data_IF_823387709843
#
_entry.id   IF_823387709843
#
_cell.length_a   1.000
_cell.length_b   1.000
_cell.length_c   1.000
_cell.angle_alpha   90.00
_cell.angle_beta   90.00
_cell.angle_gamma   90.00
#
_symmetry.space_group_name_H-M   'P 1'
#
loop_
_entity.id
_entity.type
_entity.pdbx_description
1 polymer ?
#
# COMPACT_ATOMS: atom_id res chain seq x y z
N UNK A 1 -4.54 15.25 -10.50
CA UNK A 1 -5.37 14.25 -10.39
C UNK A 1 -6.85 15.53 -10.79
N UNK A 2 -6.47 17.04 -10.01
CA UNK A 2 -7.58 17.72 -10.38
C UNK A 2 -7.78 18.65 -11.61
N UNK A 3 -6.25 18.15 -12.33
CA UNK A 3 -6.35 19.29 -13.12
C UNK A 3 -7.25 19.01 -14.68
N UNK A 4 -7.71 19.80 -15.10
CA UNK A 4 -8.85 19.51 -16.77
C UNK A 4 -8.47 20.25 -17.90
N UNK A 5 -8.75 19.89 -18.82
CA UNK A 5 -8.15 20.48 -20.27
C UNK A 5 -9.20 21.45 -20.88
N UNK A 6 -9.05 22.08 -21.51
CA UNK A 6 -9.97 23.37 -22.18
C UNK A 6 -11.06 22.87 -22.91
N UNK A 7 -11.47 21.32 -22.32
CA UNK A 7 -12.93 20.85 -22.94
C UNK A 7 -13.25 20.26 -21.65
N UNK A 8 -12.49 20.16 -20.30
CA UNK A 8 -13.44 19.95 -19.37
C UNK A 8 -12.91 18.98 -18.97
N UNK A 9 -12.21 17.34 -19.61
CA UNK A 9 -11.43 16.31 -19.27
C UNK A 9 -10.33 16.72 -18.19
N UNK A 10 -10.51 15.41 -16.99
CA UNK A 10 -9.43 15.15 -16.04
C UNK A 10 -7.89 14.42 -17.21
N UNK A 11 -7.33 15.11 -16.93
CA UNK A 11 -6.10 14.55 -17.41
C UNK A 11 -4.60 14.45 -16.47
N UNK A 12 -4.90 14.22 -15.04
CA UNK A 12 -4.32 13.56 -14.10
C UNK A 12 -4.58 12.52 -13.25
N UNK A 13 -5.59 11.97 -13.84
CA UNK A 13 -5.99 10.54 -13.18
C UNK A 13 -4.79 9.44 -13.08
N UNK A 14 -5.01 8.65 -12.34
CA UNK A 14 -4.31 7.37 -12.74
C UNK A 14 -4.31 6.85 -14.43
N UNK A 15 -3.52 6.08 -14.90
CA UNK A 15 -2.17 6.41 -14.01
C UNK A 15 -1.26 7.67 -14.74
N UNK A 16 -1.94 8.28 -15.08
CA UNK A 16 -1.00 9.94 -15.39
C UNK A 16 0.11 9.86 -14.70
N UNK A 17 0.26 10.31 -13.18
CA UNK A 17 1.17 10.64 -12.82
C UNK A 17 2.23 9.70 -12.87
N UNK A 18 2.66 8.26 -12.73
CA UNK A 18 3.21 7.16 -13.18
C UNK A 18 3.59 7.16 -14.59
N UNK A 19 2.98 7.44 -15.30
CA UNK A 19 3.33 7.35 -16.91
C UNK A 19 4.14 8.79 -17.11
N UNK A 20 3.75 10.03 -16.59
CA UNK A 20 4.86 11.43 -16.26
C UNK A 20 6.41 10.90 -15.53
N UNK A 21 6.38 10.04 -14.74
CA UNK A 21 7.86 9.23 -14.07
C UNK A 21 8.48 8.59 -15.23
N UNK A 22 7.81 7.50 -15.56
CA UNK A 22 8.42 6.73 -16.56
C UNK A 22 9.03 7.39 -17.82
N UNK A 23 8.09 8.51 -18.22
CA UNK A 23 8.62 9.33 -19.77
C UNK A 23 9.99 9.95 -19.28
N UNK A 24 10.09 10.56 -17.66
CA UNK A 24 11.04 11.10 -17.57
C UNK A 24 12.50 10.43 -17.26
N UNK A 25 12.42 9.26 -16.76
CA UNK A 25 13.43 8.11 -17.03
C UNK A 25 13.48 8.29 -18.43
N UNK A 26 12.82 7.42 -19.60
CA UNK A 26 12.97 7.67 -20.94
C UNK A 26 13.98 8.62 -21.27
N UNK A 27 13.58 9.95 -21.46
CA UNK A 27 13.67 11.59 -21.46
C UNK A 27 15.20 11.19 -20.59
N UNK A 28 15.89 11.02 -19.66
CA UNK A 28 17.00 11.11 -19.04
C UNK A 28 17.97 10.29 -19.82
N UNK A 29 17.58 9.35 -20.04
CA UNK A 29 18.53 8.08 -20.85
C UNK A 29 18.37 8.38 -22.42
N UNK A 30 17.25 9.21 -22.90
CA UNK A 30 17.74 9.37 -24.04
C UNK A 30 18.51 10.98 -24.45
N UNK A 31 18.73 11.87 -23.51
CA UNK A 31 19.50 12.96 -23.17
C UNK A 31 21.42 12.39 -23.23
N UNK A 32 21.25 11.33 -22.64
CA UNK A 32 22.60 10.39 -22.02
C UNK A 32 23.10 10.05 -23.59
N UNK A 33 21.84 9.36 -23.88
CA UNK A 33 22.59 8.59 -25.09
C UNK A 33 23.26 9.55 -26.29
N UNK A 34 22.37 10.37 -26.09
CA UNK A 34 22.29 11.81 -27.15
C UNK A 34 23.69 12.80 -26.86
N UNK A 35 24.18 12.48 -25.74
CA UNK A 35 25.72 13.01 -25.29
C UNK A 35 25.15 14.35 -24.87
N UNK A 36 23.71 14.66 -24.39
CA UNK A 36 23.01 16.49 -24.03
C UNK A 36 23.11 16.25 -22.43
N UNK A 37 22.87 15.12 -21.43
CA UNK A 37 23.17 14.98 -20.35
C UNK A 37 24.69 14.66 -19.94
N UNK A 38 25.24 15.98 -19.35
CA UNK A 38 26.92 16.24 -19.32
C UNK A 38 27.25 15.10 -18.34
N UNK A 39 26.81 14.52 -17.14
CA UNK A 39 27.39 13.55 -16.38
C UNK A 39 26.33 12.72 -16.35
N UNK A 40 26.75 11.98 -15.06
CA UNK A 40 25.76 11.01 -14.37
C UNK A 40 25.93 9.66 -15.41
N UNK A 41 25.36 8.51 -14.72
CA UNK A 41 24.93 7.52 -15.22
C UNK A 41 23.45 6.60 -14.87
N UNK A 42 23.18 6.76 -16.53
CA UNK A 42 21.49 6.38 -16.35
C UNK A 42 21.28 5.17 -15.87
N UNK A 43 22.01 4.31 -15.91
CA UNK A 43 21.99 2.92 -15.14
C UNK A 43 21.94 3.14 -13.57
N UNK A 44 22.26 4.11 -13.07
CA UNK A 44 22.12 4.24 -11.75
C UNK A 44 20.97 4.87 -11.21
N UNK A 45 19.86 5.18 -12.36
CA UNK A 45 18.76 6.07 -11.88
C UNK A 45 18.28 5.70 -10.16
N UNK A 46 18.31 6.77 -9.33
CA UNK A 46 17.57 6.25 -8.08
C UNK A 46 16.34 7.05 -7.86
N UNK A 47 15.02 6.45 -7.86
CA UNK A 47 13.67 7.63 -7.61
C UNK A 47 13.88 7.59 -6.03
N UNK A 48 12.97 8.95 -5.41
CA UNK A 48 13.19 8.95 -4.01
C UNK A 48 11.61 9.91 -3.86
N UNK A 49 10.57 9.37 -2.81
CA UNK A 49 9.52 10.00 -2.27
C UNK A 49 9.27 9.76 -1.26
N UNK A 50 8.41 10.60 -0.47
CA UNK A 50 7.18 10.34 0.48
C UNK A 50 6.17 10.68 0.25
N UNK A 51 5.31 9.83 1.11
CA UNK A 51 4.11 9.79 0.96
C UNK A 51 3.55 8.84 -0.70
N UNK A 52 2.62 9.96 -1.23
CA UNK A 52 2.22 9.78 -2.46
C UNK A 52 3.24 9.38 -3.43
N UNK A 53 4.11 10.76 -3.70
CA UNK A 53 5.26 10.56 -3.68
C UNK A 53 6.63 9.32 -3.60
N UNK A 54 6.45 8.84 -2.56
CA UNK A 54 7.00 7.43 -2.65
C UNK A 54 6.07 6.12 -2.66
N UNK A 55 4.78 6.62 -2.89
CA UNK A 55 4.23 5.32 -3.56
C UNK A 55 4.54 5.38 -5.10
N UNK A 56 4.66 6.46 -5.90
CA UNK A 56 5.22 6.78 -7.28
C UNK A 56 6.49 6.09 -7.24
N UNK A 57 7.19 6.44 -6.28
CA UNK A 57 8.82 5.99 -6.40
C UNK A 57 8.92 4.42 -6.46
N UNK A 58 8.26 3.38 -5.37
CA UNK A 58 7.76 2.23 -5.59
C UNK A 58 7.32 1.60 -6.44
N UNK A 59 6.00 2.51 -7.12
CA UNK A 59 5.19 1.73 -8.50
C UNK A 59 6.56 2.05 -9.45
N UNK A 60 7.38 3.58 -9.41
CA UNK A 60 8.21 3.06 -11.02
C UNK A 60 9.29 2.31 -10.55
N UNK A 61 9.57 1.68 -9.39
CA UNK A 61 10.94 0.82 -9.32
C UNK A 61 10.30 -0.65 -9.53
N UNK A 62 8.85 -1.13 -9.18
CA UNK A 62 8.34 -2.11 -8.88
C UNK A 62 8.24 -2.47 -10.88
N UNK A 63 7.84 -1.62 -11.39
CA UNK A 63 7.08 -1.62 -12.70
C UNK A 63 8.12 -1.22 -13.82
N UNK A 64 9.42 -1.62 -13.84
CA UNK A 64 10.12 -1.12 -14.74
C UNK A 64 10.22 -1.85 -16.57
N UNK A 65 10.09 -1.16 -17.38
CA UNK A 65 9.67 -1.57 -18.50
C UNK A 65 8.75 -2.73 -18.69
N UNK A 66 7.60 -2.17 -17.62
CA UNK A 66 5.94 -2.99 -18.16
C UNK A 66 5.18 -2.70 -19.65
N UNK A 67 4.48 -3.75 -19.65
CA UNK A 67 3.85 -3.60 -21.20
C UNK A 67 2.28 -2.45 -21.17
N UNK A 68 2.02 -2.55 -19.88
CA UNK A 68 0.45 -1.97 -19.19
C UNK A 68 0.52 -0.51 -19.51
N UNK A 69 2.16 -0.23 -19.39
CA UNK A 69 2.10 1.52 -19.56
C UNK A 69 2.65 2.38 -21.09
N UNK A 70 2.66 0.85 -21.81
CA UNK A 70 3.26 1.15 -23.23
C UNK A 70 2.47 1.93 -23.74
N UNK A 71 0.86 1.99 -24.09
CA UNK A 71 -0.25 2.54 -24.64
C UNK A 71 -0.09 4.03 -24.26
N UNK A 72 0.01 4.21 -22.99
CA UNK A 72 -0.10 5.69 -22.28
C UNK A 72 1.39 6.43 -22.52
N UNK A 73 2.78 5.63 -22.51
CA UNK A 73 3.68 6.38 -22.75
C UNK A 73 3.57 6.58 -24.33
N UNK A 74 3.09 6.39 -25.51
CA UNK A 74 2.93 6.37 -26.68
C UNK A 74 2.09 7.33 -26.90
N UNK A 75 0.89 7.45 -26.31
CA UNK A 75 0.11 8.46 -26.31
C UNK A 75 0.52 9.90 -25.93
N UNK A 76 1.68 9.69 -24.73
CA UNK A 76 2.31 11.35 -24.88
C UNK A 76 3.71 11.63 -25.51
N UNK A 77 4.10 10.48 -26.63
CA UNK A 77 5.21 10.99 -27.30
C UNK A 77 6.63 10.53 -26.30
N UNK A 78 6.52 9.73 -25.28
CA UNK A 78 7.65 9.58 -24.38
C UNK A 78 9.07 8.91 -24.99
N UNK A 79 10.17 9.45 -25.04
CA UNK A 79 11.49 8.47 -25.61
C UNK A 79 10.77 7.29 -25.68
N UNK A 80 12.01 6.94 -26.97
CA UNK A 80 11.70 5.10 -27.14
C UNK A 80 13.03 4.65 -26.33
N UNK A 81 12.89 4.74 -25.14
CA UNK A 81 14.04 4.13 -23.87
C UNK A 81 13.05 3.27 -23.46
N UNK A 82 14.01 2.25 -22.27
CA UNK A 82 13.79 1.96 -21.14
C UNK A 82 13.28 2.74 -20.24
N UNK A 83 12.46 2.26 -19.12
CA UNK A 83 11.80 2.84 -18.04
C UNK A 83 12.26 2.07 -16.56
N UNK A 84 13.08 0.75 -16.41
CA UNK A 84 13.09 0.24 -15.34
C UNK A 84 14.84 1.47 -14.84
N UNK A 85 14.73 1.59 -13.31
CA UNK A 85 15.80 2.12 -12.74
C UNK A 85 16.63 1.46 -11.96
N UNK A 86 17.48 1.74 -11.08
CA UNK A 86 18.50 0.99 -10.02
C UNK A 86 17.99 0.97 -9.35
N UNK A 87 17.35 1.68 -8.29
CA UNK A 87 17.10 1.94 -6.74
C UNK A 87 15.93 3.15 -6.47
N UNK A 88 15.59 2.42 -4.97
CA UNK A 88 14.31 3.11 -5.01
C UNK A 88 14.64 3.61 -3.21
N UNK A 89 14.22 4.80 -2.88
CA UNK A 89 14.28 5.69 -1.53
C UNK A 89 12.63 5.89 -1.69
N UNK A 90 12.30 4.98 -0.87
CA UNK A 90 10.18 5.14 -0.18
C UNK A 90 10.28 6.00 1.27
N UNK A 91 9.93 7.25 1.30
CA UNK A 91 9.38 7.60 2.53
C UNK A 91 7.85 7.12 2.63
N UNK A 92 7.40 6.88 3.77
CA UNK A 92 6.03 6.19 3.97
C UNK A 92 4.94 6.26 2.68
N UNK A 93 5.60 4.78 2.05
CA UNK A 93 5.06 4.93 0.92
C UNK A 93 3.38 4.69 0.88
N UNK A 94 2.47 5.42 0.74
CA UNK A 94 0.87 5.41 0.07
C UNK A 94 0.52 4.29 -0.83
N UNK A 95 0.86 2.99 -0.50
CA UNK A 95 1.21 1.79 -1.34
C UNK A 95 -0.07 0.96 -1.46
N UNK A 96 -0.36 0.54 -2.23
CA UNK A 96 -1.70 -0.91 -2.02
C UNK A 96 -2.89 -0.59 -1.67
N UNK A 97 -3.08 0.43 -2.30
CA UNK A 97 -4.69 1.30 -1.96
C UNK A 97 -6.03 0.07 -2.12
N UNK A 98 -5.93 -0.71 -2.85
CA UNK A 98 -6.67 -1.59 -2.78
C UNK A 98 -6.91 -2.55 -1.73
N UNK A 99 -6.08 -2.99 -0.72
CA UNK A 99 -6.02 -3.55 0.87
C UNK A 99 -5.69 -2.63 1.81
N UNK A 100 -5.51 -1.36 1.90
CA UNK A 100 -4.92 -0.41 2.35
C UNK A 100 -6.10 -0.09 3.67
N UNK A 101 -7.10 -0.27 3.25
CA UNK A 101 -8.24 0.30 4.34
C UNK A 101 -8.45 -1.38 5.19
N UNK A 102 -7.70 -2.62 4.88
CA UNK A 102 -7.99 -3.66 5.93
C UNK A 102 -6.65 -3.77 6.68
N UNK A 103 -5.58 -3.21 5.88
CA UNK A 103 -4.57 -2.87 7.21
C UNK A 103 -4.51 -1.97 8.30
N UNK A 104 -5.06 -0.67 7.12
CA UNK A 104 -5.57 0.12 8.51
C UNK A 104 -6.48 -0.15 9.70
N UNK A 105 -7.53 -0.92 9.46
CA UNK A 105 -8.88 -1.39 10.03
C UNK A 105 -7.68 -2.66 11.17
N UNK A 106 -6.89 -3.65 10.77
CA UNK A 106 -6.37 -4.30 11.30
C UNK A 106 -5.24 -3.61 12.36
N UNK A 107 -4.93 -2.46 12.34
CA UNK A 107 -4.15 -1.43 13.42
C UNK A 107 -5.08 -0.95 14.41
N UNK A 108 -5.94 -0.70 13.77
CA UNK A 108 -6.83 1.07 14.08
C UNK A 108 -8.46 0.30 14.92
N UNK A 109 -8.52 -0.95 14.43
CA UNK A 109 -10.14 -0.90 14.87
C UNK A 109 -10.27 -1.05 16.37
N UNK A 110 -11.65 -0.60 16.35
CA UNK A 110 -11.47 -0.18 18.11
C UNK A 110 -11.42 1.10 18.63
N UNK A 111 -10.30 1.96 17.48
CA UNK A 111 -9.53 3.16 18.11
C UNK A 111 -10.46 4.31 17.79
N UNK A 112 -10.63 5.10 18.78
CA UNK A 112 -11.82 6.22 17.86
C UNK A 112 -10.72 7.28 17.41
N UNK A 113 -11.68 8.06 16.49
CA UNK A 113 -10.99 9.29 15.56
C UNK A 113 -10.65 10.21 16.39
N UNK A 114 -9.40 10.91 16.14
CA UNK A 114 -8.23 12.13 16.48
C UNK A 114 -8.75 13.06 15.22
N UNK A 115 -9.13 14.09 15.21
CA UNK A 115 -9.61 15.72 14.23
C UNK A 115 -8.27 16.37 14.20
N UNK A 116 -7.14 15.55 14.18
CA UNK A 116 -5.61 15.76 14.28
C UNK A 116 -5.48 15.79 12.96
N UNK A 117 -4.55 16.59 12.21
CA UNK A 117 -3.52 16.60 11.33
C UNK A 117 -2.72 15.80 11.02
N UNK A 118 -1.74 14.56 9.98
CA UNK A 118 -0.91 14.23 10.44
C UNK A 118 0.58 14.86 11.16
N UNK A 119 1.17 14.03 11.95
CA UNK A 119 2.39 14.23 12.52
C UNK A 119 3.85 14.18 12.10
N UNK A 120 4.45 15.75 11.68
CA UNK A 120 5.41 15.17 10.72
C UNK A 120 6.76 14.51 11.59
N UNK A 121 7.06 15.59 12.68
CA UNK A 121 8.08 14.97 13.90
C UNK A 121 7.54 15.58 15.11
N UNK A 122 8.09 14.47 15.88
CA UNK A 122 7.85 14.99 17.30
C UNK A 122 8.57 16.64 17.25
N UNK A 123 8.23 17.12 18.33
CA UNK A 123 8.70 18.79 18.36
C UNK A 123 9.96 18.61 19.06
N UNK A 124 10.90 19.18 18.55
CA UNK A 124 12.42 19.22 19.38
C UNK A 124 12.13 20.12 20.11
N UNK A 125 11.82 19.18 20.94
CA UNK A 125 11.90 20.00 23.04
C UNK A 125 11.63 19.11 23.91
N UNK A 126 12.47 18.06 24.78
CA UNK A 126 12.56 17.65 25.78
C UNK A 126 11.59 18.81 26.48
N UNK A 127 10.41 18.45 27.00
CA UNK A 127 9.99 19.13 27.88
C UNK A 127 11.09 18.49 29.61
N UNK A 128 11.19 19.97 29.95
CA UNK A 128 11.79 20.35 31.37
C UNK A 128 11.99 18.53 32.59
N UNK A 129 10.22 17.80 32.42
CA UNK A 129 9.96 16.66 33.28
C UNK A 129 10.69 14.97 32.09
N UNK A 130 11.41 15.57 30.96
CA UNK A 130 11.94 13.93 30.25
C UNK A 130 11.21 13.26 29.83
N UNK A 131 9.42 13.29 29.61
CA UNK A 131 8.76 12.91 28.95
C UNK A 131 9.05 12.68 27.33
N UNK A 132 8.98 12.22 26.49
CA UNK A 132 8.58 12.17 25.04
C UNK A 132 7.16 12.99 25.33
N UNK A 133 6.78 13.98 24.56
CA UNK A 133 5.14 14.44 24.41
C UNK A 133 5.42 13.93 23.25
N UNK A 134 4.51 13.02 23.18
CA UNK A 134 3.65 12.78 21.76
C UNK A 134 2.93 13.53 21.81
N UNK A 135 2.41 13.59 20.70
CA UNK A 135 1.75 15.44 19.96
C UNK A 135 0.46 15.56 21.21
N UNK A 136 0.40 16.08 22.34
CA UNK A 136 -0.21 16.40 23.27
C UNK A 136 -1.42 15.74 23.12
N UNK A 137 -1.80 14.35 24.26
CA UNK A 137 -2.73 13.58 24.05
C UNK A 137 -4.18 14.54 23.68
N UNK A 138 -4.40 13.75 22.83
CA UNK A 138 -6.11 13.68 22.58
C UNK A 138 -7.12 14.88 22.98
N UNK A 139 -6.86 16.10 22.72
CA UNK A 139 -7.12 17.34 23.04
C UNK A 139 -8.29 17.92 21.80
N UNK A 140 -8.29 17.51 21.15
CA UNK A 140 -9.02 17.47 19.76
C UNK A 140 -10.55 16.61 20.44
N UNK A 141 -11.55 16.94 19.48
CA UNK A 141 -13.11 16.00 19.54
C UNK A 141 -12.30 15.03 18.86
N UNK A 142 -12.67 13.86 20.08
CA UNK A 142 -12.82 12.40 20.10
C UNK A 142 -13.82 11.99 19.23
N UNK A 143 -13.87 11.75 17.75
CA UNK A 143 -15.48 11.60 17.44
C UNK A 143 -15.34 10.18 17.43
N UNK A 144 -16.67 9.73 18.02
CA UNK A 144 -16.96 8.21 17.98
C UNK A 144 -17.38 7.57 16.49
N UNK A 145 -16.79 6.72 16.19
CA UNK A 145 -17.48 5.93 15.15
C UNK A 145 -19.29 5.49 14.49
N UNK A 146 -19.15 6.07 13.65
CA UNK A 146 -20.96 5.52 13.58
C UNK A 146 -20.91 3.96 13.53
N UNK A 147 -22.03 3.55 14.22
CA UNK A 147 -22.65 2.08 13.39
C UNK A 147 -22.00 1.56 12.68
N UNK A 148 -22.27 2.10 11.55
CA UNK A 148 -22.08 1.41 10.22
C UNK A 148 -20.54 1.25 10.36
N UNK A 149 -19.53 2.23 10.50
CA UNK A 149 -17.92 2.34 10.28
C UNK A 149 -17.48 1.53 11.50
N UNK A 150 -17.91 1.29 12.58
CA UNK A 150 -17.64 0.20 13.47
C UNK A 150 -18.12 -1.17 13.02
N UNK A 151 -19.11 -1.36 12.51
CA UNK A 151 -19.11 -2.68 11.56
C UNK A 151 -18.00 -3.13 10.70
N UNK A 152 -18.06 -1.88 9.71
CA UNK A 152 -17.00 -1.84 8.57
C UNK A 152 -15.46 -1.90 8.59
N UNK A 153 -15.42 -1.35 10.02
CA UNK A 153 -14.32 -1.31 10.85
C UNK A 153 -13.89 -3.25 10.79
N UNK A 154 -14.90 -3.64 11.84
CA UNK A 154 -14.79 -4.86 12.20
C UNK A 154 -14.38 -5.97 11.15
N UNK A 155 -15.35 -6.21 9.62
CA UNK A 155 -15.00 -6.64 8.56
C UNK A 155 -13.47 -6.52 7.99
N UNK A 156 -13.43 -5.24 7.54
CA UNK A 156 -12.09 -5.05 6.90
C UNK A 156 -11.21 -5.36 7.97
N UNK A 157 -10.88 -5.41 9.36
CA UNK A 157 -9.79 -6.15 9.89
C UNK A 157 -10.40 -8.08 9.76
N UNK A 158 -11.07 -8.18 9.60
CA UNK A 158 -11.22 -9.60 9.71
C UNK A 158 -10.42 -10.09 8.22
N UNK A 159 -11.30 -9.29 6.74
CA UNK A 159 -11.05 -9.80 5.43
C UNK A 159 -9.06 -9.61 5.44
N UNK A 160 -8.33 -8.56 6.42
CA UNK A 160 -7.07 -8.84 6.29
C UNK A 160 -6.51 -9.84 6.42
N UNK A 161 -6.67 -10.60 7.59
CA UNK A 161 -6.16 -12.30 7.38
C UNK A 161 -6.39 -12.90 6.07
N UNK A 162 -6.94 -12.78 5.45
CA UNK A 162 -7.67 -13.42 3.86
C UNK A 162 -6.22 -12.93 3.23
N UNK A 163 -6.34 -11.50 2.72
CA UNK A 163 -5.96 -10.97 2.09
C UNK A 163 -4.00 -11.34 2.10
N UNK A 164 -3.82 -10.98 3.80
CA UNK A 164 -2.16 -11.18 3.78
C UNK A 164 -2.15 -12.64 4.09
N UNK A 165 -2.46 -13.57 4.72
CA UNK A 165 -2.06 -14.90 4.35
C UNK A 165 -2.32 -15.63 2.81
N UNK A 166 -2.56 -15.19 1.97
CA UNK A 166 -2.45 -15.25 0.41
C UNK A 166 -1.45 -14.75 -0.41
N UNK A 167 -0.43 -13.95 0.30
CA UNK A 167 0.63 -13.36 0.13
C UNK A 167 1.86 -14.57 0.15
N UNK A 168 1.46 -15.15 0.92
CA UNK A 168 2.29 -16.07 1.64
C UNK A 168 3.73 -15.55 1.71
N UNK A 169 3.86 -14.57 2.48
CA UNK A 169 4.91 -13.28 2.85
C UNK A 169 6.17 -14.50 3.88
N UNK A 170 7.46 -14.62 3.47
CA UNK A 170 8.37 -15.01 4.83
C UNK A 170 9.30 -13.98 5.64
N UNK A 171 9.85 -14.11 6.74
CA UNK A 171 10.43 -13.12 6.91
C UNK A 171 11.82 -13.65 6.38
N UNK A 172 12.48 -13.12 6.92
CA UNK A 172 14.18 -13.19 5.99
C UNK A 172 14.83 -14.94 6.92
N UNK A 173 14.04 -15.28 8.34
CA UNK A 173 14.66 -17.02 8.44
C UNK A 173 13.56 -18.15 7.86
N UNK A 174 12.93 -17.82 6.99
CA UNK A 174 11.80 -18.23 6.22
C UNK A 174 10.55 -18.58 6.73
N UNK A 175 10.09 -18.13 8.15
CA UNK A 175 9.28 -18.33 8.57
C UNK A 175 7.72 -17.61 8.18
N UNK A 176 6.71 -18.48 7.64
CA UNK A 176 5.63 -17.39 7.18
C UNK A 176 4.92 -16.70 7.45
N UNK A 177 4.70 -15.52 7.96
CA UNK A 177 4.12 -14.96 8.36
C UNK A 177 2.65 -14.60 8.29
N UNK A 178 2.07 -15.36 8.84
CA UNK A 178 0.14 -15.44 8.99
C UNK A 178 -0.40 -14.61 9.77
N UNK A 179 -1.71 -14.47 9.87
CA UNK A 179 -2.67 -14.13 10.65
C UNK A 179 -3.78 -14.26 11.01
N UNK A 180 -4.61 -14.44 11.83
CA UNK A 180 -5.77 -14.88 12.35
C UNK A 180 -6.93 -14.03 12.43
N UNK A 181 -7.83 -14.60 12.03
CA UNK A 181 -9.03 -13.38 12.12
C UNK A 181 -9.62 -12.09 13.20
N UNK A 182 -8.69 -12.54 14.28
CA UNK A 182 -8.26 -11.52 15.37
C UNK A 182 -7.42 -10.75 15.18
N UNK A 183 -6.82 -10.91 14.32
CA UNK A 183 -5.09 -9.84 14.19
C UNK A 183 -4.68 -10.56 14.41
N UNK A 184 -3.90 -11.71 15.26
CA UNK A 184 -2.99 -12.10 15.74
C UNK A 184 -2.01 -12.95 14.83
N UNK A 185 -0.90 -13.33 15.75
CA UNK A 185 -0.13 -14.02 14.49
C UNK A 185 1.12 -13.64 14.12
N UNK A 186 2.18 -14.35 13.55
CA UNK A 186 3.84 -14.01 13.25
C UNK A 186 4.02 -12.82 12.72
N UNK A 187 3.16 -12.39 11.81
CA UNK A 187 2.48 -10.68 11.26
C UNK A 187 3.13 -10.10 11.88
N UNK A 188 1.71 -9.93 13.31
CA UNK A 188 2.11 -8.91 14.21
C UNK A 188 2.98 -8.87 15.13
N UNK A 189 3.64 -10.25 14.97
CA UNK A 189 4.92 -10.54 16.24
C UNK A 189 6.11 -9.68 15.29
N UNK A 190 6.18 -9.55 13.71
CA UNK A 190 7.05 -8.91 13.04
C UNK A 190 6.45 -7.84 13.64
N UNK A 191 5.53 -7.15 12.89
CA UNK A 191 5.29 -5.73 13.20
C UNK A 191 6.02 -4.99 14.17
N UNK A 192 5.24 -5.87 15.43
CA UNK A 192 5.72 -5.22 16.64
C UNK A 192 7.77 -5.22 17.03
N UNK A 193 8.02 -6.46 16.07
CA UNK A 193 9.97 -6.08 16.06
C UNK A 193 10.11 -4.67 15.31
N UNK A 194 9.49 -4.48 14.44
CA UNK A 194 10.20 -3.21 13.53
C UNK A 194 9.90 -1.82 14.57
N UNK A 195 8.82 -1.74 15.61
CA UNK A 195 8.64 -1.25 16.53
C UNK A 195 9.91 -1.28 17.55
N UNK A 196 10.06 -2.27 18.58
CA UNK A 196 11.19 -2.40 19.13
C UNK A 196 12.22 -1.85 17.93
N UNK A 197 12.94 -2.27 17.09
CA UNK A 197 13.76 -2.06 16.48
C UNK A 197 14.01 -0.91 16.44
N UNK A 198 12.89 0.25 16.16
CA UNK A 198 13.19 1.64 16.34
C UNK A 198 13.21 2.42 17.51
N UNK A 199 12.44 1.89 18.45
CA UNK A 199 12.86 2.23 19.95
C UNK A 199 14.66 1.96 20.55
N UNK A 200 14.77 0.84 20.17
CA UNK A 200 16.20 0.17 20.29
C UNK A 200 17.20 1.59 19.99
N UNK A 201 17.04 1.76 18.46
CA UNK A 201 18.18 2.54 17.17
C UNK A 201 18.00 3.43 18.43
N UNK A 202 17.07 4.02 18.72
CA UNK A 202 16.60 5.55 19.32
C UNK A 202 17.84 5.34 20.39
N UNK A 203 17.17 4.59 21.63
CA UNK A 203 17.85 4.38 23.15
C UNK A 203 19.80 4.27 22.79
N UNK A 204 19.95 3.56 21.55
CA UNK A 204 21.53 3.45 21.34
C UNK A 204 21.78 4.62 21.00
N UNK A 205 21.42 5.07 20.12
CA UNK A 205 22.08 6.79 19.70
C UNK A 205 21.75 7.46 20.26
N UNK A 206 21.24 7.42 22.40
CA UNK A 206 21.75 8.12 23.19
C UNK A 206 20.04 9.14 23.46
N UNK A 207 18.81 8.50 22.63
CA UNK A 207 17.69 9.42 22.97
C UNK A 207 16.66 9.25 24.34
N UNK A 208 16.66 9.97 24.48
CA UNK A 208 15.27 8.97 25.73
C UNK A 208 13.71 9.07 25.56
N UNK A 209 13.30 7.64 25.69
CA UNK A 209 12.21 7.17 25.14
C UNK A 209 10.90 7.46 25.60
N UNK A 210 10.92 8.71 27.15
CA UNK A 210 9.85 8.67 27.39
C UNK A 210 9.17 8.24 28.01
N UNK A 211 9.60 6.66 28.10
CA UNK A 211 9.05 5.80 28.90
C UNK A 211 7.25 5.31 28.66
N UNK A 212 7.28 5.78 27.36
CA UNK A 212 5.64 4.95 26.82
C UNK A 212 4.93 3.69 27.40
N UNK A 213 3.83 4.05 27.71
CA UNK A 213 3.03 2.66 28.46
C UNK A 213 2.66 1.58 27.16
N UNK A 214 3.24 1.53 26.20
CA UNK A 214 3.03 0.68 25.12
C UNK A 214 4.37 0.08 25.14
N UNK A 215 5.26 0.59 25.41
CA UNK A 215 7.03 -0.29 25.74
C UNK A 215 7.34 -0.77 26.79
N UNK A 216 7.94 -1.72 26.69
CA UNK A 216 8.86 -2.70 27.79
C UNK A 216 10.22 -2.39 28.09
N UNK A 217 10.98 -1.42 28.34
CA UNK A 217 12.36 -1.54 28.62
C UNK A 217 13.05 -2.36 29.65
N UNK A 218 13.84 -3.51 28.92
CA UNK A 218 14.72 -4.09 30.42
C UNK A 218 15.91 -3.87 30.49
N UNK A 219 16.84 -2.97 31.57
CA UNK A 219 18.01 -2.81 30.97
C UNK A 219 18.03 -1.65 30.22
N UNK A 220 19.25 -1.71 29.37
CA UNK A 220 19.33 -1.45 28.25
C UNK A 220 18.57 -1.54 27.10
N UNK A 221 17.87 -2.49 27.01
CA UNK A 221 17.08 -3.31 25.57
C UNK A 221 15.34 -3.03 26.00
N UNK A 222 15.00 -2.57 24.70
CA UNK A 222 13.45 -2.91 24.74
C UNK A 222 13.03 -4.06 24.50
N UNK A 223 12.27 -4.58 24.79
CA UNK A 223 11.84 -6.07 24.97
C UNK A 223 10.34 -6.30 24.35
N UNK A 224 9.77 -5.72 24.79
CA UNK A 224 8.30 -5.93 24.16
C UNK A 224 7.43 -4.58 23.89
N UNK A 225 6.69 -4.58 22.83
CA UNK A 225 5.53 -3.77 22.50
C UNK A 225 3.78 -4.23 22.46
N UNK A 226 3.07 -3.10 22.79
CA UNK A 226 1.63 -3.96 22.99
C UNK A 226 0.91 -2.68 21.55
N UNK A 227 1.07 -3.01 20.66
CA UNK A 227 0.50 -2.82 19.39
C UNK A 227 -1.25 -2.01 19.94
N UNK A 228 -1.40 -2.34 21.07
CA UNK A 228 -2.95 -1.73 21.31
C UNK A 228 -2.78 -0.95 21.80
N UNK A 229 -2.00 -0.57 23.01
CA UNK A 229 -2.02 0.44 23.65
C UNK A 229 -0.93 1.61 22.57
N UNK A 230 -0.05 1.16 21.69
CA UNK A 230 0.23 2.48 20.84
C UNK A 230 -0.33 2.78 20.28
N UNK A 231 -1.40 1.76 19.37
CA UNK A 231 -2.92 2.73 18.68
C UNK A 231 -3.46 3.55 19.35
N UNK A 232 -3.72 3.56 20.83
CA UNK A 232 -4.32 4.35 21.77
C UNK A 232 -3.60 5.39 22.28
N UNK A 233 -2.34 5.45 21.97
CA UNK A 233 -1.66 6.22 21.89
C UNK A 233 -1.22 7.34 20.71
N UNK A 234 -1.12 6.90 19.77
CA UNK A 234 -1.16 7.60 19.06
C UNK A 234 -2.16 8.20 17.88
N UNK A 235 -4.07 7.29 18.22
CA UNK A 235 -4.59 7.62 18.09
C UNK A 235 -5.22 7.55 16.32
N UNK A 236 -6.28 7.07 16.12
CA UNK A 236 -6.62 6.83 14.57
C UNK A 236 -6.32 8.26 14.05
N UNK A 237 -6.06 8.33 12.56
CA UNK A 237 -6.33 9.43 11.62
C UNK A 237 -7.64 9.84 10.92
N UNK A 238 -7.72 8.53 10.12
CA UNK A 238 -8.47 8.30 9.50
C UNK A 238 -10.05 7.77 9.29
N UNK A 239 -11.08 8.13 8.73
CA UNK A 239 -12.32 7.46 9.14
C UNK A 239 -12.60 5.74 8.53
N UNK A 240 -13.46 5.43 8.26
CA UNK A 240 -13.50 4.02 7.72
C UNK A 240 -14.72 3.83 6.72
N UNK A 241 -14.34 3.42 5.60
CA UNK A 241 -12.90 3.09 5.53
C UNK A 241 -11.66 4.62 5.56
N UNK A 242 -10.52 4.13 5.29
CA UNK A 242 -9.69 4.83 5.80
C UNK A 242 -9.28 5.56 4.18
N UNK A 243 -9.50 4.67 3.31
CA UNK A 243 -9.11 5.04 1.63
C UNK A 243 -9.84 5.03 0.42
N UNK A 244 -10.78 4.05 0.10
CA UNK A 244 -11.80 3.92 -0.33
C UNK A 244 -13.13 4.40 0.31
N UNK A 245 -13.68 5.64 0.53
CA UNK A 245 -14.60 6.03 1.43
C UNK A 245 -15.61 5.99 0.79
N UNK A 246 -17.01 5.64 1.63
CA UNK A 246 -18.15 5.37 1.40
C UNK A 246 -18.58 6.64 0.10
N UNK A 247 -18.62 7.62 0.80
CA UNK A 247 -18.71 8.65 -0.18
C UNK A 247 -18.08 9.50 -0.85
N UNK A 248 -17.41 8.54 -1.53
CA UNK A 248 -16.10 8.97 -2.53
C UNK A 248 -15.28 10.36 -1.76
N UNK A 249 -15.52 10.41 -0.74
CA UNK A 249 -14.72 12.07 -0.35
C UNK A 249 -13.33 11.96 -0.21
N UNK A 250 -12.89 10.83 -0.53
CA UNK A 250 -10.86 10.50 -0.48
C UNK A 250 -10.26 11.05 -1.52
N UNK A 251 -8.87 11.53 -0.82
CA UNK A 251 -7.98 11.70 -1.97
C UNK A 251 -7.68 10.77 -2.99
N UNK A 252 -7.88 9.59 -2.59
CA UNK A 252 -7.45 8.31 -3.15
C UNK A 252 -8.89 8.33 -4.44
N UNK A 253 -10.28 8.07 -3.85
CA UNK A 253 -11.05 8.26 -4.67
C UNK A 253 -11.17 9.09 -6.02
N UNK A 254 -10.39 10.54 -5.51
CA UNK A 254 -10.23 11.37 -7.09
C UNK A 254 -9.02 11.13 -7.89
N UNK A 255 -7.92 9.73 -7.02
CA UNK A 255 -6.94 9.44 -8.06
C UNK A 255 -7.66 8.71 -8.94
N UNK A 256 -8.06 7.89 -8.60
CA UNK A 256 -9.45 6.44 -9.21
C UNK A 256 -10.31 6.97 -10.21
N UNK A 257 -10.35 8.32 -10.38
CA UNK A 257 -11.47 8.63 -11.16
C UNK A 257 -11.10 7.99 -12.94
N UNK A 258 -11.40 8.80 -13.62
CA UNK A 258 -11.35 8.87 -15.16
C UNK A 258 -11.37 10.05 -15.76
N UNK A 259 -10.98 10.11 -17.40
CA UNK A 259 -10.86 11.93 -17.58
C UNK A 259 -12.62 12.18 -17.54
N UNK A 260 -13.40 11.78 -17.57
CA UNK A 260 -14.86 12.03 -17.20
C UNK A 260 -15.52 11.95 -16.16
N UNK A 261 -15.05 11.44 -15.54
CA UNK A 261 -15.66 10.82 -13.79
C UNK A 261 -14.38 11.24 -12.68
N UNK A 262 -14.76 12.22 -11.68
CA UNK A 262 -14.00 13.05 -10.81
C UNK A 262 -13.31 11.85 -9.93
N UNK A 263 -14.27 11.10 -9.56
CA UNK A 263 -14.29 10.36 -8.52
C UNK A 263 -14.96 8.56 -8.41
N UNK A 264 -14.33 7.96 -8.05
CA UNK A 264 -14.77 6.41 -8.34
C UNK A 264 -14.35 5.50 -6.76
N UNK A 265 -14.59 4.44 -6.68
CA UNK A 265 -14.11 3.31 -5.61
C UNK A 265 -13.36 2.47 -6.20
N UNK A 266 -12.42 1.81 -5.93
CA UNK A 266 -11.15 1.28 -6.25
C UNK A 266 -11.23 -0.17 -5.82
N UNK A 267 -12.17 -0.70 -4.10
CA UNK A 267 -12.82 -1.57 -3.74
C UNK A 267 -14.01 -2.37 -4.06
N UNK A 268 -14.15 -3.47 -4.22
CA UNK A 268 -15.30 -4.00 -4.49
C UNK A 268 -16.26 -3.85 -2.98
N UNK A 269 -15.27 -3.87 -1.97
CA UNK A 269 -16.25 -3.34 -0.50
C UNK A 269 -16.74 -2.13 -0.67
N UNK A 270 -16.16 -1.30 -0.62
CA UNK A 270 -16.39 0.11 -0.29
C UNK A 270 -17.70 0.89 -1.32
N UNK A 271 -17.34 0.09 -3.21
CA UNK A 271 -18.48 -0.15 -3.88
C UNK A 271 -19.98 -0.49 -3.01
N UNK A 272 -20.32 -1.89 -3.05
CA UNK A 272 -21.35 -2.72 -2.52
C UNK A 272 -21.80 -1.57 -1.18
N UNK A 273 -21.11 -1.28 0.13
CA UNK A 273 -21.24 -1.18 1.21
C UNK A 273 -21.75 0.54 1.36
N UNK A 274 -21.49 1.68 -0.10
CA UNK A 274 -22.01 2.81 0.01
C UNK A 274 -23.33 2.77 -0.52
N UNK A 275 -23.95 1.79 -1.00
CA UNK A 275 -25.24 1.30 -1.88
C UNK A 275 -25.32 2.47 -2.90
N UNK A 276 -23.85 2.73 -3.37
CA UNK A 276 -24.46 3.20 -4.73
C UNK A 276 -24.90 2.61 -5.93
N UNK A 277 -24.47 1.24 -5.91
CA UNK A 277 -25.00 0.10 -6.43
C UNK A 277 -26.24 -0.22 -5.83
N UNK A 278 -27.43 -0.62 -6.42
CA UNK A 278 -28.56 -1.35 -6.23
C UNK A 278 -28.15 -2.56 -6.83
N UNK A 279 -27.25 -3.06 -5.32
CA UNK A 279 -27.43 -4.39 -5.74
C UNK A 279 -28.47 -5.59 -4.57
N UNK A 280 -28.79 -6.30 -4.39
CA UNK A 280 -29.51 -7.35 -3.68
C UNK A 280 -29.19 -7.26 -2.99
N UNK A 281 -29.72 -6.91 -1.61
CA UNK A 281 -29.21 -7.53 -0.41
C UNK A 281 -28.88 -8.76 0.27
N UNK A 282 -27.69 -8.80 0.48
CA UNK A 282 -26.29 -10.38 0.51
C UNK A 282 -27.17 -11.32 1.32
N UNK A 283 -28.24 -11.17 1.89
CA UNK A 283 -28.37 -12.43 3.04
C UNK A 283 -30.19 -12.74 2.17
N UNK A 284 -30.72 -11.83 1.47
CA UNK A 284 -31.84 -12.01 0.06
C UNK A 284 -31.16 -12.63 -0.64
N UNK A 285 -30.17 -12.49 -0.81
CA UNK A 285 -29.17 -12.94 -2.28
C UNK A 285 -29.02 -14.76 -2.12
N UNK A 286 -28.71 -14.71 -0.67
CA UNK A 286 -27.90 -15.80 -0.30
C UNK A 286 -29.09 -17.01 -0.19
N UNK A 287 -30.30 -16.57 0.84
CA UNK A 287 -31.59 -17.01 0.43
C UNK A 287 -31.95 -17.60 -0.97
N UNK A 288 -32.10 -16.72 -1.85
CA UNK A 288 -32.61 -16.78 -3.30
C UNK A 288 -31.48 -17.93 -3.86
N UNK A 289 -30.16 -17.81 -3.60
CA UNK A 289 -29.62 -19.01 -4.28
C UNK A 289 -29.95 -20.36 -3.77
N UNK A 290 -30.14 -20.33 -2.52
CA UNK A 290 -30.19 -21.87 -1.24
C UNK A 290 -31.16 -22.08 -2.25
N UNK A 291 -32.35 -20.97 -2.48
CA UNK A 291 -33.43 -21.51 -2.31
C UNK A 291 -33.68 -22.04 -4.47
N UNK A 292 -32.97 -21.41 -5.11
CA UNK A 292 -32.81 -22.24 -6.04
C UNK A 292 -31.98 -23.23 -6.40
N UNK A 293 -30.79 -23.32 -6.04
CA UNK A 293 -30.61 -24.42 -5.58
C UNK A 293 -31.48 -25.87 -4.99
N UNK A 294 -32.44 -25.38 -4.20
CA UNK A 294 -33.15 -26.33 -3.14
C UNK A 294 -34.16 -26.69 -4.64
N UNK A 295 -34.36 -25.70 -5.26
CA UNK A 295 -35.56 -26.00 -6.53
C UNK A 295 -34.58 -27.05 -8.06
N UNK A 296 -33.52 -26.73 -8.09
CA UNK A 296 -32.62 -27.23 -9.04
C UNK A 296 -32.43 -28.76 -8.99
N UNK A 297 -32.50 -29.08 -7.27
CA UNK A 297 -31.85 -30.23 -6.85
C UNK A 297 -33.58 -31.02 -7.06
N UNK A 298 -34.45 -30.76 -6.32
CA UNK A 298 -35.71 -31.33 -6.88
C UNK A 298 -36.62 -31.25 -8.28
N UNK A 299 -36.18 -30.33 -9.27
CA UNK A 299 -35.93 -30.75 -10.88
C UNK A 299 -35.74 -31.97 -10.84
N UNK A 300 -34.86 -32.52 -10.29
CA UNK A 300 -33.67 -33.43 -11.09
C UNK A 300 -34.20 -34.72 -12.38
N UNK A 301 -35.50 -35.16 -11.85
CA UNK A 301 -36.17 -35.80 -13.16
C UNK A 301 -37.05 -34.89 -13.89
N UNK A 302 -36.82 -33.95 -14.01
CA UNK A 302 -38.04 -32.89 -14.68
C UNK A 302 -37.20 -32.23 -15.57
N UNK A 303 -37.28 -32.08 -16.49
CA UNK A 303 -36.01 -31.56 -17.78
C UNK A 303 -37.20 -29.70 -17.71
N UNK A 304 -38.26 -29.95 -18.15
CA UNK A 304 -39.07 -28.73 -18.21
C UNK A 304 -38.89 -27.95 -17.27
N UNK A 305 -38.81 -28.21 -15.76
CA UNK A 305 -38.84 -27.76 -14.65
C UNK A 305 -37.28 -26.76 -14.67
N UNK A 306 -36.36 -27.93 -14.79
CA UNK A 306 -34.60 -27.51 -15.07
C UNK A 306 -34.32 -26.54 -16.10
N UNK A 307 -34.90 -26.48 -17.19
CA UNK A 307 -34.85 -25.46 -18.07
C UNK A 307 -35.33 -23.90 -17.84
N UNK A 308 -36.73 -24.28 -17.11
CA UNK A 308 -37.17 -23.15 -16.63
C UNK A 308 -36.07 -22.02 -15.30
N UNK A 309 -35.79 -22.86 -14.70
CA UNK A 309 -34.52 -22.29 -13.63
C UNK A 309 -33.55 -21.95 -14.41
N UNK A 310 -32.85 -22.85 -15.50
CA UNK A 310 -31.36 -22.33 -15.80
C UNK A 310 -31.95 -21.23 -16.69
N UNK A 311 -32.89 -20.57 -17.13
CA UNK A 311 -33.54 -19.49 -18.08
C UNK A 311 -33.38 -18.38 -16.99
N UNK A 312 -33.77 -18.41 -15.83
CA UNK A 312 -34.19 -17.80 -14.77
C UNK A 312 -32.50 -17.10 -14.08
N UNK A 313 -32.02 -17.81 -14.02
CA UNK A 313 -30.08 -17.90 -13.84
C UNK A 313 -29.57 -17.36 -14.50
N UNK A 314 -29.80 -17.58 -15.78
CA UNK A 314 -29.12 -16.87 -17.04
C UNK A 314 -30.15 -15.15 -16.78
N UNK A 315 -30.97 -15.11 -16.33
CA UNK A 315 -31.44 -13.76 -16.78
C UNK A 315 -30.93 -13.25 -15.42
N UNK A 316 -30.71 -13.46 -14.26
CA UNK A 316 -29.74 -13.12 -12.85
C UNK A 316 -28.53 -12.99 -13.73
N UNK A 317 -27.51 -13.93 -13.95
CA UNK A 317 -26.23 -13.33 -14.34
C UNK A 317 -26.04 -12.50 -15.89
N UNK A 318 -27.08 -12.04 -16.34
CA UNK A 318 -27.33 -11.29 -17.34
C UNK A 318 -27.66 -9.64 -16.86
N UNK A 319 -28.63 -10.14 -15.98
CA UNK A 319 -28.57 -8.20 -14.73
C UNK A 319 -27.52 -8.32 -13.99
N UNK A 320 -27.04 -8.90 -13.65
CA UNK A 320 -25.64 -8.68 -12.89
C UNK A 320 -24.88 -8.23 -13.56
N UNK A 321 -24.07 -8.79 -14.91
CA UNK A 321 -23.56 -8.24 -15.80
C UNK A 321 -23.58 -7.08 -16.93
N UNK A 322 -24.93 -6.32 -16.80
CA UNK A 322 -25.47 -5.23 -17.35
C UNK A 322 -25.56 -4.36 -16.36
N UNK A 323 -24.94 -4.34 -15.06
CA UNK A 323 -24.55 -2.96 -13.90
C UNK A 323 -23.65 -2.37 -14.24
N UNK A 324 -23.87 -1.08 -14.73
CA UNK A 324 -22.70 0.29 -14.88
C UNK A 324 -21.81 -0.05 -14.14
N UNK A 325 -20.96 -1.15 -13.75
CA UNK A 325 -19.85 -0.86 -12.52
C UNK A 325 -18.61 -0.19 -12.38
N UNK A 326 -18.57 0.26 -14.00
CA UNK A 326 -17.21 0.95 -14.97
C UNK A 326 -17.29 2.45 -14.27
N UNK A 327 -18.87 3.00 -13.84
CA UNK A 327 -18.63 4.36 -13.78
C UNK A 327 -18.80 4.90 -12.38
N UNK A 328 -18.69 3.53 -11.21
CA UNK A 328 -19.02 3.89 -9.99
C UNK A 328 -17.30 3.17 -9.42
N UNK A 329 -16.70 2.45 -9.87
CA UNK A 329 -15.49 1.98 -9.42
C UNK A 329 -14.56 1.80 -10.43
N UNK A 330 -13.42 2.30 -10.41
CA UNK A 330 -12.10 1.80 -11.22
C UNK A 330 -11.86 0.76 -11.77
N UNK A 331 -11.34 0.71 -13.27
CA UNK A 331 -11.24 -0.70 -13.72
C UNK A 331 -10.20 -1.87 -13.27
N UNK A 332 -10.20 -3.11 -12.97
CA UNK A 332 -8.88 -4.27 -12.73
C UNK A 332 -7.88 -3.50 -12.93
N UNK A 333 -7.09 -3.11 -14.25
CA UNK A 333 -6.25 -2.62 -14.77
C UNK A 333 -5.80 -1.49 -14.56
N UNK A 334 -6.23 -0.72 -14.29
CA UNK A 334 -6.27 0.93 -13.17
C UNK A 334 -5.52 0.74 -11.74
N UNK A 335 -6.81 -0.11 -11.43
CA UNK A 335 -5.80 -0.60 -9.57
C UNK A 335 -4.91 -1.29 -9.97
N UNK A 336 -4.56 -2.38 -10.91
CA UNK A 336 -3.54 -3.06 -10.74
C UNK A 336 -1.87 -2.38 -11.40
N UNK A 337 -2.32 -1.26 -12.19
CA UNK A 337 -1.01 -0.29 -12.54
C UNK A 337 -0.76 0.83 -11.49
N UNK A 338 -1.73 1.05 -10.58
CA UNK A 338 -1.46 1.52 -9.41
C UNK A 338 -0.84 0.81 -7.91
N UNK A 339 -0.47 -0.67 -8.03
CA UNK A 339 -0.14 -1.22 -6.71
C UNK A 339 0.90 -2.38 -7.09
N UNK A 340 2.08 -1.70 -6.61
CA UNK A 340 3.27 -2.54 -6.92
C UNK A 340 3.49 -3.67 -7.02
N UNK A 341 2.61 -4.40 -5.94
CA UNK A 341 2.50 -5.67 -4.82
C UNK A 341 2.12 -6.44 -6.89
N UNK A 342 1.30 -6.03 -7.55
CA UNK A 342 0.83 -6.89 -8.92
C UNK A 342 1.87 -7.14 -9.76
N UNK A 343 3.23 -6.28 -9.62
CA UNK A 343 4.36 -6.33 -10.94
C UNK A 343 5.58 -7.44 -9.64
N UNK A 344 5.93 -7.18 -8.82
CA UNK A 344 7.68 -7.64 -8.05
C UNK A 344 6.59 -9.39 -8.49
N UNK A 345 8.30 -9.81 -8.51
CA UNK A 345 8.22 -10.79 -8.99
C UNK A 345 7.49 -11.48 -10.12
N UNK A 346 6.71 -10.71 -10.90
CA UNK A 346 6.17 -10.63 -12.71
C UNK A 346 7.49 -11.08 -13.44
N UNK A 347 7.17 -11.79 -14.46
CA UNK A 347 8.34 -11.47 -15.63
C UNK A 347 8.08 -10.72 -16.46
N UNK A 348 6.47 -10.07 -16.54
CA UNK A 348 6.21 -8.74 -17.24
C UNK A 348 7.10 -7.32 -16.39
N UNK A 349 7.66 -7.44 -15.64
CA UNK A 349 8.13 -5.78 -15.20
C UNK A 349 9.45 -6.37 -14.94
N UNK A 350 10.65 -5.24 -14.63
CA UNK A 350 12.07 -5.18 -14.14
C UNK A 350 11.56 -4.97 -13.18
N UNK A 351 11.63 -5.27 -11.96
CA UNK A 351 11.82 -4.76 -10.74
C UNK A 351 13.18 -4.12 -10.18
N UNK A 352 13.10 -3.15 -9.74
CA UNK A 352 14.46 -2.27 -9.09
C UNK A 352 15.43 -3.67 -8.35
N UNK A 353 16.77 -3.65 -7.96
CA UNK A 353 17.75 -4.39 -7.48
C UNK A 353 17.38 -3.81 -5.77
N UNK A 354 17.60 -2.25 -5.60
CA UNK A 354 18.06 -2.30 -4.46
C UNK A 354 16.71 -0.97 -3.69
N UNK A 355 16.22 -1.58 -2.65
CA UNK A 355 15.26 -0.89 -2.11
C UNK A 355 15.68 -0.29 -0.75
N UNK A 356 15.31 1.33 -0.08
CA UNK A 356 15.43 1.80 1.05
C UNK A 356 13.81 2.02 1.34
N UNK A 357 13.55 1.80 2.35
CA UNK A 357 11.87 1.92 2.90
C UNK A 357 11.80 2.49 4.49
N UNK A 358 11.44 3.73 4.63
CA UNK A 358 11.05 4.64 5.99
C UNK A 358 9.97 4.66 5.96
N UNK A 359 9.28 4.42 7.29
CA UNK A 359 8.04 5.00 7.77
C UNK A 359 7.99 5.51 9.63
N UNK A 360 7.43 6.38 9.55
CA UNK A 360 7.45 7.07 10.82
C UNK A 360 6.82 6.38 11.94
N UNK A 361 7.28 6.17 12.97
CA UNK A 361 6.92 5.02 13.85
C UNK A 361 5.18 5.58 14.34
N UNK A 362 5.32 7.27 14.35
CA UNK A 362 4.21 7.89 14.76
C UNK A 362 3.21 8.46 13.23
N UNK A 363 3.32 7.47 12.62
CA UNK A 363 2.84 7.89 11.27
C UNK A 363 1.71 7.09 10.73
N UNK A 364 0.40 7.58 10.84
CA UNK A 364 -0.61 6.85 11.00
C UNK A 364 -1.06 7.44 9.83
N UNK A 365 -1.18 8.05 8.66
CA UNK A 365 -1.82 7.87 7.46
C UNK A 365 -2.06 6.97 6.33
N UNK A 366 -1.10 6.05 6.81
CA UNK A 366 -1.48 4.27 6.86
C UNK A 366 -0.80 3.85 7.74
N UNK A 367 -1.27 1.93 8.20
CA UNK A 367 -0.91 1.26 8.65
C UNK A 367 0.44 0.85 8.41
N UNK A 368 1.49 0.67 9.20
CA UNK A 368 2.91 0.34 9.51
C UNK A 368 3.18 -1.22 8.47
N UNK A 369 1.98 -2.13 8.91
CA UNK A 369 1.81 -2.90 7.70
C UNK A 369 1.96 -2.85 6.38
N UNK A 370 1.17 -1.54 6.09
CA UNK A 370 1.33 -1.29 4.08
C UNK A 370 2.92 -1.34 3.79
N UNK A 371 3.59 -0.46 4.14
CA UNK A 371 5.38 -0.68 3.83
C UNK A 371 6.11 -1.98 4.14
N UNK A 372 5.54 -2.41 5.14
CA UNK A 372 6.36 -3.68 5.55
C UNK A 372 6.30 -5.54 5.23
N UNK A 373 4.32 -5.23 4.19
CA UNK A 373 4.16 -6.04 3.35
C UNK A 373 5.01 -5.46 1.77
N UNK A 374 5.13 -4.70 1.39
CA UNK A 374 5.84 -4.59 0.11
C UNK A 374 7.17 -4.53 0.49
N UNK A 375 7.62 -4.62 1.78
CA UNK A 375 9.21 -4.68 1.83
C UNK A 375 9.31 -6.28 1.99
N UNK A 376 8.84 -7.17 2.91
CA UNK A 376 8.71 -8.33 2.41
C UNK A 376 8.72 -9.35 1.07
N UNK A 377 7.90 -8.31 0.48
CA UNK A 377 7.23 -9.13 -1.15
C UNK A 377 8.44 -8.99 -2.11
N UNK A 378 9.27 -7.48 -1.50
CA UNK A 378 10.18 -7.25 -2.65
C UNK A 378 11.85 -8.30 -2.28
N UNK A 379 12.06 -8.82 -0.75
CA UNK A 379 13.01 -9.49 -0.31
C UNK A 379 12.42 -11.27 -0.54
N UNK A 380 11.26 -11.47 -0.78
CA UNK A 380 10.81 -12.65 -0.84
C UNK A 380 11.25 -13.03 -2.64
N UNK A 381 10.91 -11.91 -3.24
CA UNK A 381 11.22 -11.57 -4.50
C UNK A 381 12.86 -11.70 -4.95
N UNK A 382 13.73 -11.83 -4.20
CA UNK A 382 15.22 -11.26 -4.33
C UNK A 382 15.67 -10.11 -4.58
N UNK A 383 15.24 -9.46 -3.81
CA UNK A 383 15.61 -7.61 -4.12
C UNK A 383 15.90 -7.41 -2.73
N UNK A 384 17.04 -6.55 -2.83
CA UNK A 384 18.28 -5.78 -1.87
C UNK A 384 16.47 -4.83 -0.85
N UNK A 385 16.48 -5.27 0.11
CA UNK A 385 15.73 -4.14 1.19
C UNK A 385 16.07 -4.12 2.30
N UNK A 386 16.30 -2.74 2.44
CA UNK A 386 16.65 -2.20 3.38
C UNK A 386 15.18 -0.90 4.27
N UNK A 387 14.55 -1.87 5.34
CA UNK A 387 13.30 -1.39 5.59
C UNK A 387 13.43 -1.08 6.91
N UNK A 388 12.94 0.24 7.62
CA UNK A 388 12.92 0.84 8.86
C UNK A 388 11.93 1.37 9.37
N UNK A 389 11.36 1.30 10.05
CA UNK A 389 10.33 1.76 11.01
C UNK A 389 11.65 2.78 11.86
N UNK A 390 10.90 4.17 12.07
CA UNK A 390 12.28 5.49 12.51
C UNK A 390 11.73 6.26 13.74
N UNK A 391 12.19 6.07 14.63
CA UNK A 391 11.79 6.53 16.10
C UNK A 391 11.56 8.26 16.02
N UNK A 392 10.36 8.87 16.46
CA UNK A 392 10.58 10.48 16.21
C UNK A 392 9.95 11.18 15.45
N UNK A 393 9.70 9.99 13.79
CA UNK A 393 8.83 11.06 13.22
C UNK A 393 7.87 10.24 12.30
N UNK A 394 7.30 11.06 12.06
CA UNK A 394 5.80 10.80 11.48
C UNK A 394 5.11 10.41 9.92
N UNK A 395 4.40 11.41 9.86
CA UNK A 395 4.47 11.57 8.06
C UNK A 395 5.08 12.67 7.47
N UNK A 396 6.17 12.06 7.21
CA UNK A 396 7.27 12.98 6.42
C UNK A 396 8.67 12.09 5.86
N UNK A 397 9.68 12.61 5.39
CA UNK A 397 10.79 12.28 4.48
C UNK A 397 11.55 13.01 4.22
N UNK A 398 13.01 12.74 4.00
CA UNK A 398 14.01 13.75 2.99
C UNK A 398 14.66 13.99 4.76
N UNK A 399 14.32 13.08 6.05
CA UNK A 399 14.61 13.21 7.48
C UNK A 399 16.29 12.97 7.41
N UNK A 400 16.55 11.85 6.51
CA UNK A 400 17.81 11.26 6.61
C UNK A 400 19.05 10.88 5.70
N UNK A 401 19.04 12.06 5.28
CA UNK A 401 19.72 11.99 3.69
C UNK A 401 21.36 11.54 3.45
N UNK A 402 22.18 11.96 4.95
CA UNK A 402 23.32 11.61 5.21
C UNK A 402 23.30 10.28 4.93
N UNK A 403 22.00 9.11 5.57
CA UNK A 403 22.08 7.75 5.60
C UNK A 403 22.04 7.34 4.43
N UNK A 404 20.83 8.11 3.10
CA UNK A 404 20.42 7.73 2.49
C UNK A 404 21.48 7.74 1.45
N UNK A 405 22.55 8.80 1.00
CA UNK A 405 23.67 8.45 0.59
C UNK A 405 24.30 7.58 0.63
N UNK A 406 24.83 7.56 2.29
CA UNK A 406 25.61 6.42 2.00
C UNK A 406 25.20 4.95 1.53
N UNK A 407 23.27 4.93 1.80
CA UNK A 407 23.28 3.67 1.38
C UNK A 407 22.93 3.65 -0.31
N UNK A 408 23.24 5.00 -0.67
CA UNK A 408 23.51 4.75 -2.45
C UNK A 408 24.35 4.53 -2.41
N UNK A 409 25.79 5.25 -2.22
CA UNK A 409 27.14 4.38 -2.23
C UNK A 409 27.14 2.93 -2.46
N UNK A 410 26.67 2.59 -1.20
CA UNK A 410 27.09 1.17 -0.66
C UNK A 410 26.38 0.16 -1.71
N UNK A 411 25.13 0.67 -2.32
CA UNK A 411 24.31 -0.24 -3.34
C UNK A 411 25.03 0.00 -4.67
N UNK A 412 25.65 0.62 -5.24
CA UNK A 412 26.55 0.88 -6.62
C UNK A 412 27.81 0.03 -6.26
N UNK A 413 28.37 0.40 -5.09
CA UNK A 413 29.32 -0.45 -5.07
C UNK A 413 29.13 -2.33 -4.81
N UNK A 414 27.87 -2.77 -3.81
CA UNK A 414 27.39 -3.97 -3.97
C UNK A 414 27.31 -4.76 -5.32
N UNK A 415 26.64 -3.53 -6.92
CA UNK A 415 26.89 -3.94 -7.81
C UNK A 415 27.78 -4.36 -8.78
N UNK A 416 29.11 -2.87 -8.49
CA UNK A 416 30.57 -3.56 -8.59
C UNK A 416 31.25 -4.87 -8.61
N UNK A 417 30.83 -5.19 -7.64
CA UNK A 417 31.39 -6.53 -6.80
C UNK A 417 30.70 -7.10 -7.20
N UNK A 418 29.63 -7.02 -7.62
CA UNK A 418 29.03 -8.67 -7.89
C UNK A 418 29.64 -8.65 -9.81
N UNK A 419 29.84 -7.86 -10.24
CA UNK A 419 30.25 -7.67 -12.05
C UNK A 419 31.69 -8.49 -11.42
N UNK A 420 32.45 -8.11 -10.95
CA UNK A 420 33.95 -8.95 -10.96
C UNK A 420 34.31 -10.56 -10.17
N UNK A 421 32.82 -11.31 -10.07
CA UNK A 421 33.04 -12.73 -9.65
C UNK A 421 32.24 -13.28 -11.06
N UNK A 422 33.56 -14.33 -11.14
CA UNK A 422 33.52 -14.47 -12.60
C UNK A 422 32.53 -16.03 -12.39
N UNK A 423 31.79 -16.03 -13.12
CA UNK A 423 30.40 -17.11 -13.59
C UNK A 423 31.15 -18.32 -13.02
N UNK A 424 32.07 -18.93 -12.42
CA UNK A 424 32.36 -20.44 -12.05
C UNK A 424 30.67 -21.49 -12.77
N UNK A 425 31.42 -21.79 -13.79
CA UNK A 425 30.74 -22.83 -14.44
C UNK A 425 29.84 -23.83 -13.16
N UNK A 426 28.98 -23.42 -12.75
CA UNK A 426 27.51 -24.77 -12.64
C UNK A 426 27.81 -25.59 -13.26
N UNK A 427 28.35 -26.97 -13.36
CA UNK A 427 28.32 -28.09 -13.58
C UNK A 427 26.84 -28.76 -12.89
N UNK A 428 25.93 -29.12 -13.46
CA UNK A 428 25.09 -29.75 -13.21
C UNK A 428 25.45 -31.26 -13.10
N UNK A 429 24.94 -31.86 -11.88
CA UNK A 429 25.02 -33.07 -11.69
C UNK A 429 23.58 -33.66 -11.53
#
# INVERSE_FOLDING_TARGET
>A
RTLQDANGYYVGKAPALIVDYKAAVRYVRLLRDKGLLPAGDTDRIVASGTSAGGALAALLGATGNSRDYQGYLKDIGAAKERDDIFAVQAYCPITNLDNADMAYEWMFNGIPMADKKPVRELPSGASSDGKIQLPPEAGGVVKPLTEQQRKASAKLKESFATYLNDLNLKDGKGNILNVATDGSGLFKEYIEGKYIEAAQAALDNGTRLGNPDWLTVSGSKVVFMDTVKYANAVKRLKSVPAFDSFDLSSGENSEFGDAETDRRHFTWYSLVESGELNLPDPDTEKAEDEKAALAWRLAEVKPQERLALRKAQIEKEKKQEALPTFQHVATPQVIKMMNPMYYIGTPDAGTAPYWRIRHGVLDRDTALAVPAILALKLENEGARVDFQAVWGYGHDGDYDLDQLFDWIDASIQDQENKKDVPVASQKRI
#
